data_IF_640606106163
#
_entry.id   IF_640606106163
#
_cell.length_a   1.000
_cell.length_b   1.000
_cell.length_c   1.000
_cell.angle_alpha   90.00
_cell.angle_beta   90.00
_cell.angle_gamma   90.00
#
_symmetry.space_group_name_H-M   'P 1'
#
loop_
_entity.id
_entity.type
_entity.pdbx_description
1 polymer ?
#
# COMPACT_ATOMS: atom_id res chain seq x y z
N UNK A 1 29.35 -14.06 61.10
CA UNK A 1 28.70 -13.56 60.10
C UNK A 1 28.34 -14.75 59.51
N UNK A 2 26.84 -15.13 60.07
CA UNK A 2 25.48 -15.07 59.45
C UNK A 2 25.70 -16.30 58.46
N UNK A 3 24.71 -17.31 58.69
CA UNK A 3 23.22 -17.12 58.42
C UNK A 3 23.03 -17.94 56.78
N UNK A 4 22.78 -19.03 56.85
CA UNK A 4 21.10 -19.68 56.11
C UNK A 4 20.85 -21.08 56.22
N UNK A 5 19.96 -21.52 57.08
CA UNK A 5 19.45 -22.49 56.75
C UNK A 5 18.50 -22.85 55.16
N UNK A 6 18.44 -23.99 54.80
CA UNK A 6 17.54 -24.47 53.70
C UNK A 6 16.49 -23.79 54.03
N UNK A 7 15.54 -22.69 52.94
CA UNK A 7 13.99 -22.18 53.38
C UNK A 7 13.11 -23.49 52.90
N UNK A 8 12.52 -24.03 54.24
CA UNK A 8 11.20 -24.29 54.03
C UNK A 8 10.38 -23.61 54.15
N UNK A 9 10.01 -23.73 52.81
CA UNK A 9 8.82 -22.80 52.15
C UNK A 9 7.53 -24.38 51.36
N UNK A 10 6.31 -24.28 52.09
CA UNK A 10 5.65 -25.11 52.31
C UNK A 10 4.99 -25.94 51.58
N UNK A 11 4.84 -26.84 52.47
CA UNK A 11 3.93 -28.25 51.39
C UNK A 11 2.49 -27.60 51.69
N UNK A 12 2.15 -26.92 50.53
CA UNK A 12 0.83 -26.68 50.01
C UNK A 12 0.19 -28.28 50.23
N UNK A 13 -0.32 -28.60 51.36
CA UNK A 13 -0.90 -29.69 51.40
C UNK A 13 -2.10 -29.19 50.22
N UNK A 14 -2.24 -30.05 49.13
CA UNK A 14 -2.99 -29.76 47.65
C UNK A 14 -4.51 -29.94 48.67
N UNK A 15 -5.28 -29.23 48.75
CA UNK A 15 -6.64 -29.07 49.14
C UNK A 15 -7.14 -29.71 47.49
N UNK A 16 -8.00 -30.73 48.66
CA UNK A 16 -8.70 -31.42 47.73
C UNK A 16 -9.95 -30.94 47.97
N UNK A 17 -11.59 -32.03 46.61
CA UNK A 17 -12.48 -31.81 47.18
C UNK A 17 -12.95 -32.80 48.77
N UNK A 18 -12.16 -33.96 47.79
CA UNK A 18 -11.87 -34.65 48.85
C UNK A 18 -11.97 -34.25 50.26
N UNK A 19 -10.81 -33.79 50.66
CA UNK A 19 -10.24 -33.68 52.04
C UNK A 19 -11.60 -32.20 52.49
N UNK A 20 -11.77 -31.50 51.93
CA UNK A 20 -12.57 -30.49 52.65
C UNK A 20 -13.98 -31.19 53.22
N UNK A 21 -14.62 -32.30 51.88
CA UNK A 21 -15.67 -32.43 52.13
C UNK A 21 -15.43 -33.43 53.72
N UNK A 22 -14.57 -34.10 53.82
CA UNK A 22 -14.09 -35.03 54.63
C UNK A 22 -14.37 -34.08 56.63
N UNK A 23 -13.66 -32.64 56.07
CA UNK A 23 -13.51 -31.87 57.03
C UNK A 23 -14.80 -31.24 57.67
N UNK A 24 -15.72 -30.94 56.57
CA UNK A 24 -17.39 -30.72 56.44
C UNK A 24 -18.26 -31.61 57.02
N UNK A 25 -17.37 -33.08 56.92
CA UNK A 25 -18.59 -33.90 57.53
C UNK A 25 -18.29 -34.02 59.32
N UNK A 26 -17.15 -33.65 59.45
CA UNK A 26 -16.02 -33.97 61.28
C UNK A 26 -16.88 -32.94 61.40
N UNK A 27 -16.76 -31.38 61.31
CA UNK A 27 -17.58 -30.27 61.83
C UNK A 27 -19.16 -30.63 62.10
N UNK A 28 -19.94 -30.97 60.71
CA UNK A 28 -20.96 -31.39 60.89
C UNK A 28 -21.83 -32.21 62.21
N UNK A 29 -20.60 -33.23 62.37
CA UNK A 29 -21.03 -35.36 63.26
C UNK A 29 -20.73 -33.89 64.75
N UNK A 30 -20.01 -33.03 64.96
CA UNK A 30 -19.79 -31.69 66.00
C UNK A 30 -20.37 -30.88 66.24
N UNK A 31 -20.93 -30.19 65.33
CA UNK A 31 -22.12 -29.40 65.82
C UNK A 31 -24.11 -29.53 65.66
N UNK A 32 -23.94 -31.24 65.25
CA UNK A 32 -24.76 -31.74 65.13
C UNK A 32 -25.70 -31.42 63.89
N UNK A 33 -25.11 -31.06 62.64
CA UNK A 33 -26.37 -30.63 61.63
C UNK A 33 -27.05 -31.43 61.71
N UNK A 34 -28.32 -31.73 60.92
CA UNK A 34 -29.76 -32.41 60.61
C UNK A 34 -29.04 -33.04 58.78
N UNK A 35 -29.49 -33.95 58.54
CA UNK A 35 -28.85 -34.90 57.67
C UNK A 35 -29.66 -34.43 56.50
N UNK A 36 -31.04 -33.33 56.57
CA UNK A 36 -31.56 -32.95 55.34
C UNK A 36 -31.02 -31.44 55.30
N UNK A 37 -30.28 -30.94 56.06
CA UNK A 37 -29.43 -29.58 56.22
C UNK A 37 -28.48 -30.12 55.01
N UNK A 38 -27.79 -31.43 55.70
CA UNK A 38 -26.17 -31.85 55.55
C UNK A 38 -26.40 -31.86 53.60
N UNK A 39 -27.63 -32.37 53.02
CA UNK A 39 -28.08 -32.76 52.20
C UNK A 39 -27.98 -31.99 51.29
N UNK A 40 -28.76 -30.45 51.65
CA UNK A 40 -28.95 -29.06 51.49
C UNK A 40 -27.92 -28.68 50.86
N UNK A 41 -27.13 -28.30 51.62
CA UNK A 41 -25.67 -28.06 51.55
C UNK A 41 -24.94 -28.54 50.55
N UNK A 42 -24.63 -29.93 50.62
CA UNK A 42 -23.96 -30.89 49.48
C UNK A 42 -24.48 -30.74 48.20
N UNK A 43 -25.87 -30.47 47.90
CA UNK A 43 -26.54 -29.94 46.75
C UNK A 43 -26.42 -28.50 45.98
N UNK A 44 -26.47 -27.70 46.75
CA UNK A 44 -25.78 -26.33 46.65
C UNK A 44 -24.40 -26.09 46.46
N UNK A 45 -23.46 -27.27 46.64
CA UNK A 45 -22.19 -27.42 46.07
C UNK A 45 -21.73 -27.84 45.23
N UNK A 46 -22.53 -28.74 44.79
CA UNK A 46 -22.57 -29.11 42.99
C UNK A 46 -23.09 -28.54 42.32
N UNK A 47 -24.15 -27.92 42.66
CA UNK A 47 -25.01 -26.95 41.86
C UNK A 47 -23.89 -26.15 41.22
N UNK A 48 -23.15 -25.19 42.38
CA UNK A 48 -22.04 -23.97 42.34
C UNK A 48 -20.81 -24.56 41.77
N UNK A 49 -20.69 -26.06 41.78
CA UNK A 49 -19.59 -26.48 40.61
C UNK A 49 -19.35 -26.81 38.96
N UNK A 50 -21.55 -27.73 39.00
CA UNK A 50 -21.66 -27.59 37.70
C UNK A 50 -21.96 -26.56 37.09
N UNK A 51 -22.27 -25.16 37.88
CA UNK A 51 -22.10 -23.70 37.10
C UNK A 51 -20.84 -22.82 36.83
N UNK A 52 -20.00 -23.19 37.60
CA UNK A 52 -18.34 -23.34 37.26
C UNK A 52 -18.04 -23.82 35.84
N UNK A 53 -18.48 -25.22 35.81
CA UNK A 53 -17.91 -25.70 34.69
C UNK A 53 -19.10 -25.13 33.46
N UNK A 54 -20.32 -24.84 33.41
CA UNK A 54 -20.99 -24.55 32.81
C UNK A 54 -20.00 -23.30 32.18
N UNK A 55 -20.02 -22.25 32.81
CA UNK A 55 -19.49 -21.12 32.36
C UNK A 55 -18.03 -21.18 31.58
N UNK A 56 -17.42 -22.20 32.53
CA UNK A 56 -16.28 -22.29 31.41
C UNK A 56 -16.26 -22.89 30.32
N UNK A 57 -17.32 -23.94 30.33
CA UNK A 57 -17.25 -24.46 28.99
C UNK A 57 -18.09 -23.62 27.78
N UNK A 58 -18.48 -22.38 28.50
CA UNK A 58 -19.37 -21.89 27.28
C UNK A 58 -18.58 -20.34 27.04
N UNK A 59 -17.36 -19.89 27.80
CA UNK A 59 -16.28 -19.33 27.41
C UNK A 59 -15.53 -19.73 26.39
N UNK A 60 -14.78 -20.83 26.45
CA UNK A 60 -14.24 -21.82 25.47
C UNK A 60 -14.81 -21.82 24.72
N UNK A 61 -16.54 -22.06 24.66
CA UNK A 61 -17.25 -22.35 23.20
C UNK A 61 -17.18 -21.18 22.56
N UNK A 62 -17.38 -19.41 23.03
CA UNK A 62 -17.30 -18.09 22.58
C UNK A 62 -16.14 -18.10 22.11
N UNK A 63 -14.55 -18.59 22.31
CA UNK A 63 -13.22 -18.26 22.23
C UNK A 63 -13.42 -18.90 20.81
N UNK A 64 -13.31 -20.05 20.73
CA UNK A 64 -13.13 -20.91 19.05
C UNK A 64 -14.31 -20.23 18.25
N UNK A 65 -15.28 -19.74 18.78
CA UNK A 65 -16.09 -19.08 17.58
C UNK A 65 -15.53 -18.07 16.91
N UNK A 66 -14.82 -17.44 17.75
CA UNK A 66 -14.50 -16.05 17.68
C UNK A 66 -12.83 -16.29 16.66
N UNK A 67 -12.89 -17.61 17.22
CA UNK A 67 -11.17 -17.93 16.22
C UNK A 67 -11.38 -18.35 14.98
N UNK A 68 -12.54 -18.96 14.63
CA UNK A 68 -12.98 -19.32 13.63
C UNK A 68 -13.27 -18.30 12.60
N UNK A 69 -13.86 -17.17 13.51
CA UNK A 69 -14.38 -15.66 12.75
C UNK A 69 -13.12 -14.82 12.03
N UNK A 70 -12.51 -15.20 13.15
CA UNK A 70 -10.98 -14.06 12.99
C UNK A 70 -10.29 -14.85 11.67
N UNK A 71 -10.13 -16.22 11.69
CA UNK A 71 -9.69 -17.04 10.28
C UNK A 71 -10.72 -16.98 9.17
N UNK A 72 -12.13 -17.01 9.13
CA UNK A 72 -12.57 -16.59 7.96
C UNK A 72 -12.12 -14.90 7.49
N UNK A 73 -11.92 -14.10 8.16
CA UNK A 73 -12.30 -12.69 7.75
C UNK A 73 -10.25 -12.77 7.19
N UNK A 74 -9.36 -13.26 7.89
CA UNK A 74 -7.89 -12.96 7.08
C UNK A 74 -8.49 -13.82 5.85
N UNK A 75 -8.69 -15.26 5.47
CA UNK A 75 -9.15 -15.73 4.75
C UNK A 75 -9.39 -14.64 3.63
N UNK A 76 -10.58 -14.23 3.71
CA UNK A 76 -11.37 -13.29 3.27
C UNK A 76 -10.56 -12.23 2.13
N UNK A 77 -9.82 -11.65 3.65
CA UNK A 77 -8.97 -10.59 2.95
C UNK A 77 -7.63 -11.06 1.80
N UNK A 78 -7.01 -11.72 2.38
CA UNK A 78 -6.53 -12.97 1.37
C UNK A 78 -7.27 -12.89 -0.30
N UNK A 79 -8.02 -13.47 -0.24
CA UNK A 79 -9.24 -13.42 -1.33
C UNK A 79 -9.56 -12.01 -2.15
N UNK A 80 -9.28 -11.03 -1.33
CA UNK A 80 -9.36 -9.81 -1.86
C UNK A 80 -8.07 -8.92 -1.98
N UNK A 81 -7.31 -9.18 -1.69
CA UNK A 81 -6.02 -8.78 -1.75
C UNK A 81 -5.57 -9.60 -3.27
N UNK A 82 -5.84 -10.74 -3.14
CA UNK A 82 -5.22 -11.65 -4.60
C UNK A 82 -6.09 -11.44 -5.79
N UNK A 83 -7.43 -11.27 -5.27
CA UNK A 83 -8.21 -10.43 -6.55
C UNK A 83 -7.49 -9.02 -6.97
N UNK A 84 -7.08 -7.94 -6.37
CA UNK A 84 -6.86 -6.68 -6.70
C UNK A 84 -5.16 -6.88 -7.40
N UNK A 85 -4.53 -7.95 -6.76
CA UNK A 85 -3.61 -8.04 -7.77
C UNK A 85 -3.21 -9.09 -8.32
N UNK A 86 -4.29 -9.35 -9.61
CA UNK A 86 -4.52 -10.00 -10.13
C UNK A 86 -3.74 -11.87 -10.53
N UNK A 87 -3.47 -12.28 -8.88
CA UNK A 87 -2.83 -13.42 -8.93
C UNK A 87 -3.45 -14.86 -8.48
N UNK A 88 -4.32 -15.08 -9.90
CA UNK A 88 -5.51 -16.30 -9.73
C UNK A 88 -5.04 -17.43 -9.64
N UNK A 89 -3.38 -17.89 -9.83
CA UNK A 89 -3.00 -18.25 -9.65
C UNK A 89 -2.41 -18.81 -8.32
N UNK A 90 -2.68 -17.83 -7.49
CA UNK A 90 -2.43 -18.02 -5.99
C UNK A 90 -3.01 -18.83 -4.97
N UNK A 91 -2.59 -20.73 -5.20
CA UNK A 91 -3.25 -20.70 -3.76
C UNK A 91 -3.06 -20.97 -2.72
N UNK A 92 -3.66 -20.60 -1.59
CA UNK A 92 -3.25 -20.85 -0.28
C UNK A 92 -3.54 -21.74 0.15
N UNK A 93 -3.52 -22.41 1.92
CA UNK A 93 -4.16 -22.95 2.65
C UNK A 93 -4.19 -22.36 4.14
N UNK A 94 -5.23 -22.91 5.37
CA UNK A 94 -4.72 -22.30 6.47
C UNK A 94 -3.82 -23.67 7.22
N UNK A 95 -3.36 -24.12 6.27
CA UNK A 95 -2.41 -25.50 7.27
C UNK A 95 -3.33 -26.34 7.96
N UNK A 96 -2.58 -27.63 8.62
CA UNK A 96 -3.29 -28.45 9.66
C UNK A 96 -3.07 -28.00 10.99
N UNK A 97 -3.65 -28.91 11.98
CA UNK A 97 -3.67 -28.28 13.26
C UNK A 97 -4.56 -27.83 13.76
N UNK A 98 -4.21 -27.37 14.86
CA UNK A 98 -5.66 -26.66 15.95
C UNK A 98 -5.70 -25.00 15.17
N UNK A 99 -7.08 -24.14 15.54
CA UNK A 99 -7.08 -22.91 15.39
C UNK A 99 -5.74 -21.55 15.49
N UNK A 100 -5.53 -21.72 16.64
CA UNK A 100 -3.74 -20.98 16.65
C UNK A 100 -3.17 -21.67 16.04
N UNK A 101 -2.85 -22.26 15.40
CA UNK A 101 -1.78 -22.79 15.06
C UNK A 101 -2.12 -22.61 13.14
N UNK A 102 -3.45 -22.35 12.69
CA UNK A 102 -3.72 -22.23 11.41
C UNK A 102 -3.50 -20.48 11.43
N UNK A 103 -3.90 -20.00 12.49
CA UNK A 103 -3.79 -18.77 12.73
C UNK A 103 -2.62 -18.31 12.11
N UNK A 104 -1.75 -18.86 13.09
CA UNK A 104 -0.02 -18.01 12.69
C UNK A 104 0.60 -18.87 11.64
N UNK A 105 -0.20 -19.75 11.18
CA UNK A 105 0.44 -20.27 9.66
C UNK A 105 0.15 -19.35 8.48
N UNK A 106 -1.42 -18.76 8.72
CA UNK A 106 -1.96 -17.86 7.56
C UNK A 106 -1.09 -16.15 7.71
N UNK A 107 -0.45 -16.06 8.91
CA UNK A 107 -0.85 -14.33 8.89
C UNK A 107 0.75 -14.33 8.35
N UNK A 108 2.13 -14.98 8.26
CA UNK A 108 2.60 -14.57 7.31
C UNK A 108 2.28 -13.80 6.06
N UNK A 109 1.65 -15.04 5.50
CA UNK A 109 1.15 -15.11 3.86
C UNK A 109 0.25 -13.66 3.80
N UNK A 110 -0.54 -13.22 4.84
CA UNK A 110 -1.58 -12.24 4.57
C UNK A 110 -0.93 -10.83 4.45
N UNK A 111 0.70 -10.77 5.34
CA UNK A 111 1.43 -10.12 5.52
C UNK A 111 2.07 -9.92 4.36
N UNK A 112 2.58 -10.89 3.60
CA UNK A 112 3.60 -10.54 2.23
C UNK A 112 2.86 -10.05 1.12
N UNK A 113 0.98 -10.15 0.87
CA UNK A 113 0.05 -10.02 -0.10
C UNK A 113 -0.21 -8.29 0.61
N UNK A 114 -0.37 -7.96 1.48
CA UNK A 114 -0.26 -6.44 1.79
C UNK A 114 0.96 -5.95 1.64
N UNK A 115 2.68 -6.33 1.91
CA UNK A 115 3.26 -5.84 1.27
C UNK A 115 3.55 -5.71 0.09
N UNK A 116 3.36 -6.39 -0.58
CA UNK A 116 3.05 -6.67 -2.00
C UNK A 116 2.22 -5.64 -2.69
N UNK A 117 0.76 -5.63 -2.03
CA UNK A 117 -0.01 -4.33 -2.45
C UNK A 117 0.22 -3.35 -2.25
N UNK A 118 1.10 -2.60 -0.88
CA UNK A 118 1.71 -1.76 -1.31
C UNK A 118 2.52 -1.23 -2.24
N UNK A 119 3.81 -2.04 -2.44
CA UNK A 119 4.65 -2.12 -2.81
C UNK A 119 4.38 -1.46 -4.52
N UNK A 120 2.97 -2.08 -5.23
CA UNK A 120 2.36 -2.30 -6.21
C UNK A 120 1.69 -1.11 -6.36
N UNK A 121 1.32 -0.67 -5.24
CA UNK A 121 0.57 0.48 -5.35
C UNK A 121 1.50 1.85 -5.42
N UNK A 122 2.66 2.09 -4.87
CA UNK A 122 3.67 3.08 -4.60
C UNK A 122 4.52 3.15 -6.40
N UNK A 123 3.93 1.56 -7.29
CA UNK A 123 4.68 1.67 -8.00
C UNK A 123 3.93 2.17 -9.68
N UNK A 124 2.47 2.38 -9.19
CA UNK A 124 1.24 2.55 -10.15
C UNK A 124 1.55 4.74 -10.09
N UNK A 125 1.33 4.51 -8.53
CA UNK A 125 1.45 6.28 -8.33
C UNK A 125 2.72 6.90 -8.89
N UNK A 126 3.81 6.08 -8.59
CA UNK A 126 5.44 6.61 -9.47
C UNK A 126 5.05 7.05 -11.20
N UNK A 127 4.63 5.48 -11.67
CA UNK A 127 4.05 5.90 -13.27
C UNK A 127 2.99 6.62 -13.77
N UNK A 128 2.24 6.65 -12.86
CA UNK A 128 1.17 8.55 -13.50
C UNK A 128 1.57 9.02 -12.77
N UNK A 129 2.38 9.40 -12.18
CA UNK A 129 3.12 10.63 -11.74
C UNK A 129 4.12 10.87 -12.77
N UNK A 130 5.01 10.24 -12.96
CA UNK A 130 5.43 10.64 -14.52
C UNK A 130 4.77 10.40 -15.97
N UNK A 131 3.94 10.00 -16.33
CA UNK A 131 2.75 10.45 -17.09
C UNK A 131 2.24 11.68 -17.24
N UNK A 132 1.99 12.10 -16.14
CA UNK A 132 1.00 13.35 -15.67
C UNK A 132 2.12 14.34 -15.90
N UNK A 133 3.46 14.28 -15.19
CA UNK A 133 4.24 15.26 -15.17
C UNK A 133 5.02 15.59 -17.47
N UNK A 134 5.18 14.46 -17.84
CA UNK A 134 5.31 14.32 -19.04
C UNK A 134 4.61 15.06 -20.07
N UNK A 135 3.04 14.90 -19.78
CA UNK A 135 2.12 15.13 -20.45
C UNK A 135 1.61 16.61 -20.67
N UNK A 136 1.79 17.34 -19.41
CA UNK A 136 1.85 18.87 -18.69
C UNK A 136 3.01 19.54 -19.81
N UNK A 137 4.48 18.70 -19.31
CA UNK A 137 5.32 19.54 -20.37
C UNK A 137 5.26 19.84 -21.82
N UNK A 138 4.51 18.42 -22.53
CA UNK A 138 3.80 18.63 -23.92
C UNK A 138 2.93 19.94 -24.07
N UNK A 139 2.00 19.62 -23.33
CA UNK A 139 1.12 20.62 -23.58
C UNK A 139 1.40 21.42 -23.06
N UNK A 140 2.38 22.49 -21.87
CA UNK A 140 3.16 23.90 -21.97
C UNK A 140 2.02 24.29 -21.02
N UNK A 141 1.31 23.15 -20.02
CA UNK A 141 0.88 23.78 -18.85
C UNK A 141 1.24 23.96 -17.40
N UNK A 142 2.88 23.76 -17.43
CA UNK A 142 3.92 24.27 -16.81
C UNK A 142 3.81 23.57 -15.34
N UNK A 143 4.61 23.86 -14.48
CA UNK A 143 4.78 23.18 -12.79
C UNK A 143 3.59 23.92 -11.96
N UNK A 144 3.08 24.71 -12.25
CA UNK A 144 1.97 25.24 -11.41
C UNK A 144 0.66 24.56 -10.77
N UNK A 145 0.49 23.59 -11.50
CA UNK A 145 -0.49 22.58 -10.95
C UNK A 145 0.59 21.21 -10.49
N UNK A 146 0.72 21.10 -9.47
CA UNK A 146 1.45 19.79 -8.95
C UNK A 146 0.20 18.66 -9.70
N UNK A 147 0.47 17.78 -10.00
CA UNK A 147 -0.53 17.11 -10.38
C UNK A 147 -1.69 16.22 -8.96
N UNK A 148 -2.27 16.63 -9.01
CA UNK A 148 -2.93 16.05 -7.41
C UNK A 148 -2.45 14.39 -7.90
N UNK A 149 -2.12 14.34 -6.73
CA UNK A 149 -1.85 12.78 -6.28
C UNK A 149 -2.79 11.82 -6.98
N UNK A 150 -2.20 10.97 -8.23
CA UNK A 150 -2.86 10.31 -9.41
C UNK A 150 -3.88 9.44 -8.61
N UNK A 151 -4.69 9.57 -8.77
CA UNK A 151 -6.04 8.78 -8.16
C UNK A 151 -6.00 6.85 -8.66
N UNK A 152 -5.14 5.94 -8.21
CA UNK A 152 -4.88 4.64 -8.32
C UNK A 152 -6.26 3.50 -7.74
N UNK A 153 -6.59 3.49 -8.72
CA UNK A 153 -7.59 2.05 -8.50
C UNK A 153 -7.08 1.22 -7.43
N UNK A 154 -7.63 1.06 -6.38
CA UNK A 154 -6.91 0.00 -5.45
C UNK A 154 -7.45 -1.10 -5.78
N UNK A 155 -8.29 -1.21 -6.89
CA UNK A 155 -9.26 -2.84 -6.92
C UNK A 155 -8.89 -3.58 -7.90
N UNK A 156 -7.59 -2.85 -8.53
CA UNK A 156 -7.10 -3.48 -9.44
C UNK A 156 -5.19 -2.98 -9.92
N UNK A 157 -4.77 -3.61 -9.40
CA UNK A 157 -3.26 -3.31 -9.32
C UNK A 157 -2.79 -4.64 -9.72
N UNK A 158 -3.29 -5.05 -11.38
CA UNK A 158 -2.88 -5.96 -11.83
C UNK A 158 -1.28 -5.89 -12.87
N UNK A 159 -0.31 -7.04 -13.13
CA UNK A 159 0.79 -6.64 -13.40
C UNK A 159 0.61 -6.51 -14.87
N UNK A 160 -0.84 -7.06 -15.57
CA UNK A 160 -1.07 -6.49 -17.07
C UNK A 160 -1.44 -4.62 -17.14
N UNK A 161 -2.52 -4.05 -16.26
CA UNK A 161 -2.30 -2.79 -16.49
C UNK A 161 -1.34 -2.04 -16.02
N UNK A 162 -0.20 -2.25 -15.21
CA UNK A 162 1.04 -1.55 -14.72
C UNK A 162 1.56 -1.50 -15.77
N UNK A 163 1.96 -2.52 -16.34
CA UNK A 163 2.72 -2.78 -17.93
C UNK A 163 1.92 -1.85 -19.28
N UNK A 164 0.72 -1.95 -19.14
CA UNK A 164 -0.09 -1.10 -20.20
C UNK A 164 0.45 0.34 -19.85
N UNK A 165 0.60 0.85 -18.52
CA UNK A 165 0.76 2.06 -17.87
C UNK A 165 2.39 2.09 -18.30
N UNK A 166 3.45 1.43 -18.19
CA UNK A 166 4.82 1.47 -18.58
C UNK A 166 5.36 1.83 -19.41
N UNK A 167 4.52 0.37 -20.49
CA UNK A 167 4.55 1.21 -22.16
C UNK A 167 4.02 2.79 -22.78
N UNK A 168 2.96 2.79 -21.85
CA UNK A 168 2.70 4.17 -22.32
C UNK A 168 3.43 5.16 -21.63
N UNK A 169 3.73 5.51 -20.88
CA UNK A 169 5.45 6.02 -20.57
C UNK A 169 6.53 6.15 -21.40
N UNK A 170 6.63 5.11 -21.64
CA UNK A 170 7.92 4.65 -22.40
C UNK A 170 7.28 5.14 -24.30
N UNK A 171 6.32 5.45 -24.45
CA UNK A 171 6.50 5.58 -25.59
C UNK A 171 6.74 7.33 -25.33
N UNK A 172 5.41 8.13 -24.44
CA UNK A 172 5.59 9.30 -24.32
C UNK A 172 7.16 9.91 -24.10
N UNK A 173 7.98 8.73 -23.34
CA UNK A 173 9.43 9.45 -23.19
C UNK A 173 10.18 9.19 -24.42
N UNK A 174 10.08 8.43 -25.45
CA UNK A 174 10.43 8.81 -26.79
C UNK A 174 9.71 9.83 -27.59
N UNK A 175 8.46 10.18 -27.21
CA UNK A 175 8.31 11.34 -28.28
C UNK A 175 8.57 13.04 -27.44
N UNK A 176 8.93 13.27 -26.01
CA UNK A 176 9.76 14.28 -25.15
C UNK A 176 11.04 13.91 -26.36
N UNK A 177 12.21 12.82 -26.45
CA UNK A 177 13.26 13.21 -26.71
C UNK A 177 12.73 13.48 -28.35
N UNK A 178 11.92 12.86 -29.35
CA UNK A 178 11.93 13.15 -30.52
C UNK A 178 11.58 14.73 -30.38
N UNK A 179 10.68 14.98 -29.90
CA UNK A 179 10.36 16.53 -29.85
C UNK A 179 11.58 17.50 -29.18
N UNK A 180 12.66 16.98 -28.42
CA UNK A 180 13.55 17.93 -28.19
C UNK A 180 14.03 17.92 -29.68
N UNK A 181 14.76 17.03 -29.94
CA UNK A 181 15.40 16.64 -31.21
C UNK A 181 14.95 18.28 -32.44
N UNK A 182 13.63 18.27 -32.24
CA UNK A 182 12.77 18.64 -33.61
C UNK A 182 12.95 20.64 -32.89
N UNK A 183 12.80 20.47 -31.79
CA UNK A 183 13.06 21.90 -31.51
C UNK A 183 14.62 22.56 -31.44
N UNK A 184 15.46 21.84 -30.96
CA UNK A 184 16.59 21.80 -31.44
C UNK A 184 17.16 22.05 -33.14
N UNK A 185 17.09 21.32 -34.24
CA UNK A 185 17.11 21.21 -35.57
C UNK A 185 16.25 22.75 -35.88
N UNK A 186 15.49 22.91 -35.26
CA UNK A 186 14.76 24.30 -36.13
C UNK A 186 15.47 25.71 -35.30
N UNK A 187 15.59 25.25 -34.14
CA UNK A 187 16.36 26.82 -33.80
C UNK A 187 17.84 26.53 -34.55
N UNK A 188 18.32 25.33 -34.78
CA UNK A 188 19.24 25.86 -35.62
C UNK A 188 19.10 26.02 -37.05
N UNK A 189 18.33 25.89 -37.58
CA UNK A 189 18.30 26.49 -38.69
C UNK A 189 17.58 27.96 -39.21
N UNK A 190 16.78 28.45 -37.64
CA UNK A 190 16.45 29.39 -37.45
C UNK A 190 17.64 30.56 -37.59
N UNK A 191 18.62 30.47 -36.62
CA UNK A 191 19.90 30.90 -36.80
C UNK A 191 20.59 30.79 -38.01
N UNK A 192 20.66 29.80 -38.63
CA UNK A 192 21.70 29.38 -39.77
C UNK A 192 20.72 30.84 -41.17
N UNK A 193 19.37 31.11 -41.02
CA UNK A 193 18.71 31.76 -41.59
C UNK A 193 18.64 33.14 -41.33
N UNK A 194 18.64 33.15 -39.79
CA UNK A 194 19.43 34.56 -39.37
C UNK A 194 20.62 35.54 -39.86
N UNK A 195 21.76 34.63 -40.27
CA UNK A 195 22.67 35.18 -40.65
C UNK A 195 22.73 35.47 -42.38
N UNK A 196 21.94 34.42 -43.10
CA UNK A 196 21.57 34.88 -44.47
C UNK A 196 20.54 36.29 -44.93
N UNK A 197 19.80 36.30 -43.38
CA UNK A 197 18.83 37.45 -43.88
C UNK A 197 19.41 38.56 -42.57
N UNK A 198 20.02 38.84 -42.09
CA UNK A 198 20.36 40.07 -41.34
C UNK A 198 19.90 39.92 -40.10
N UNK A 199 18.84 39.25 -39.79
CA UNK A 199 17.90 39.22 -38.47
C UNK A 199 18.55 39.22 -37.41
N UNK A 200 18.11 39.54 -35.82
CA UNK A 200 18.60 38.96 -34.51
C UNK A 200 17.79 37.90 -33.84
N UNK A 201 18.38 37.00 -34.50
CA UNK A 201 17.94 35.22 -34.14
C UNK A 201 17.78 35.56 -32.67
N UNK A 202 18.88 35.72 -31.44
CA UNK A 202 18.27 36.20 -29.69
C UNK A 202 16.95 36.01 -29.81
N UNK A 203 16.62 37.79 -30.13
CA UNK A 203 15.45 38.45 -30.06
C UNK A 203 14.06 36.95 -30.64
N UNK A 204 13.92 36.98 -31.74
CA UNK A 204 13.19 36.18 -32.18
C UNK A 204 13.48 34.59 -31.37
N UNK A 205 14.41 33.92 -30.82
CA UNK A 205 13.83 33.04 -30.66
C UNK A 205 12.98 32.94 -28.77
N UNK A 206 13.84 33.97 -28.08
CA UNK A 206 13.18 34.42 -26.57
C UNK A 206 11.89 35.22 -26.94
N UNK A 207 11.54 35.71 -27.55
CA UNK A 207 9.84 35.86 -28.14
C UNK A 207 8.96 34.79 -28.02
N UNK A 208 9.41 33.09 -28.78
CA UNK A 208 9.08 32.08 -28.33
C UNK A 208 8.69 31.66 -26.87
N UNK A 209 9.91 31.67 -26.41
CA UNK A 209 9.94 30.84 -25.36
C UNK A 209 11.35 31.16 -24.60
N UNK A 210 11.40 31.55 -23.20
CA UNK A 210 12.75 32.02 -22.88
C UNK A 210 13.66 31.00 -22.32
N UNK A 211 13.17 30.06 -22.55
CA UNK A 211 13.74 28.59 -21.97
C UNK A 211 15.05 28.05 -23.21
N UNK A 212 14.42 28.63 -24.62
CA UNK A 212 15.35 28.26 -25.53
C UNK A 212 16.35 28.45 -25.92
N UNK A 213 16.82 30.19 -25.04
CA UNK A 213 18.14 30.66 -25.42
C UNK A 213 18.84 30.38 -23.69
N UNK A 214 18.12 30.70 -22.96
CA UNK A 214 18.46 30.64 -21.69
C UNK A 214 17.97 29.52 -20.67
N UNK A 215 18.29 28.04 -20.37
CA UNK A 215 17.51 27.34 -19.97
C UNK A 215 18.37 28.11 -18.78
N UNK A 216 16.82 28.91 -17.90
CA UNK A 216 17.46 29.10 -16.08
C UNK A 216 17.75 27.60 -15.99
N UNK A 217 18.80 28.12 -14.12
CA UNK A 217 19.42 27.08 -13.67
C UNK A 217 18.08 25.59 -13.23
N UNK A 218 17.90 24.47 -14.22
CA UNK A 218 17.55 23.31 -13.98
C UNK A 218 16.17 22.71 -14.43
N UNK A 219 16.20 24.21 -15.76
CA UNK A 219 15.10 23.80 -16.79
C UNK A 219 15.30 23.56 -18.02
N UNK A 220 14.77 22.20 -18.51
CA UNK A 220 14.75 22.12 -19.65
C UNK A 220 14.42 23.04 -20.49
N UNK A 221 14.71 22.85 -22.21
CA UNK A 221 14.15 23.78 -23.25
C UNK A 221 12.51 23.35 -23.31
N UNK A 222 11.92 24.18 -23.52
CA UNK A 222 9.94 23.75 -23.93
C UNK A 222 10.41 22.86 -25.14
N UNK A 223 9.43 21.71 -24.66
CA UNK A 223 8.73 21.03 -25.81
C UNK A 223 7.63 20.87 -26.24
N UNK A 224 6.45 22.56 -25.63
CA UNK A 224 5.50 21.81 -25.84
C UNK A 224 4.75 22.30 -27.02
N UNK A 225 3.62 21.85 -27.63
CA UNK A 225 3.37 22.09 -28.51
C UNK A 225 2.92 23.44 -29.48
N UNK A 226 2.48 24.47 -28.16
CA UNK A 226 2.56 26.05 -28.49
C UNK A 226 4.13 26.30 -29.34
N UNK A 227 5.47 25.72 -28.45
CA UNK A 227 6.91 26.16 -28.20
C UNK A 227 7.07 25.47 -29.63
N UNK A 228 6.47 24.27 -30.45
CA UNK A 228 6.88 23.74 -31.68
C UNK A 228 6.26 24.75 -32.67
N UNK A 229 5.32 24.73 -32.36
CA UNK A 229 4.20 25.22 -33.65
C UNK A 229 4.34 27.07 -33.71
N UNK A 230 5.10 27.31 -32.63
CA UNK A 230 5.70 29.06 -33.16
C UNK A 230 6.61 28.59 -33.61
N UNK A 231 7.94 27.92 -33.66
CA UNK A 231 9.11 27.75 -34.17
C UNK A 231 8.67 27.11 -35.55
N UNK A 232 7.72 26.25 -35.67
CA UNK A 232 7.61 25.76 -37.14
C UNK A 232 7.01 27.23 -37.74
N UNK A 233 6.40 28.25 -37.75
CA UNK A 233 5.61 28.93 -38.19
C UNK A 233 6.60 30.24 -38.30
N UNK A 234 7.86 30.61 -37.24
CA UNK A 234 8.98 31.72 -37.69
C UNK A 234 9.73 30.61 -38.95
N UNK A 235 10.15 29.49 -38.77
CA UNK A 235 10.84 28.99 -39.82
C UNK A 235 10.10 29.00 -41.36
N UNK A 236 8.96 29.12 -41.71
CA UNK A 236 8.14 28.86 -42.51
C UNK A 236 8.34 30.30 -43.11
N UNK A 237 8.05 31.34 -42.46
CA UNK A 237 7.56 32.81 -42.28
C UNK A 237 9.15 33.33 -43.26
N UNK A 238 10.57 33.20 -42.40
CA UNK A 238 11.35 33.02 -42.76
C UNK A 238 12.12 32.39 -44.18
N UNK A 239 12.12 31.29 -44.08
CA UNK A 239 12.22 30.49 -45.85
C UNK A 239 11.60 31.27 -47.16
N UNK A 240 9.92 31.34 -46.73
CA UNK A 240 9.27 32.39 -47.62
C UNK A 240 9.71 34.17 -47.88
N UNK A 241 10.34 34.39 -46.84
CA UNK A 241 11.12 35.66 -47.59
C UNK A 241 12.73 36.10 -48.39
N UNK A 242 13.24 34.79 -47.76
CA UNK A 242 14.25 34.39 -48.33
C UNK A 242 14.46 34.00 -49.71
N UNK A 243 13.29 33.56 -49.96
CA UNK A 243 12.99 32.52 -51.51
C UNK A 243 12.44 34.19 -52.46
N UNK A 244 12.06 34.95 -51.93
CA UNK A 244 11.42 36.43 -52.31
C UNK A 244 12.71 37.35 -52.51
N UNK A 245 13.75 37.47 -51.38
CA UNK A 245 14.63 38.32 -52.12
C UNK A 245 15.66 37.71 -53.39
N UNK A 246 15.45 36.64 -53.80
CA UNK A 246 16.29 35.93 -55.06
C UNK A 246 15.43 36.12 -56.38
N UNK A 247 14.54 36.50 -55.92
CA UNK A 247 13.56 36.70 -57.53
C UNK A 247 13.49 38.38 -57.81
N UNK A 248 14.34 39.16 -57.35
CA UNK A 248 14.64 40.65 -57.67
C UNK A 248 16.13 40.93 -58.46
#
# INVERSE_FOLDING_TARGET
MTTLPPSLSPSHSQTTCASLLQELQVIWDEIGESDVERDKMLLELEQECLDIYRRKVEMTRKSKADLHHSLAQIESEITKLVAALGEHSFSFSRGKGTLKQQTSYIRPVLEELRSKKKQRMKEFTETQSQIAQICAEIAGTGQSMLPSDPEVDESDLTVKKLGELKSHLQELQNEKIIRLQKVNSHISMIHELSVVMSFDFSKRVSDIHASLIYPANGHSKSISNDTLAKLTGVLIHCSKRSKRGYKR
#
